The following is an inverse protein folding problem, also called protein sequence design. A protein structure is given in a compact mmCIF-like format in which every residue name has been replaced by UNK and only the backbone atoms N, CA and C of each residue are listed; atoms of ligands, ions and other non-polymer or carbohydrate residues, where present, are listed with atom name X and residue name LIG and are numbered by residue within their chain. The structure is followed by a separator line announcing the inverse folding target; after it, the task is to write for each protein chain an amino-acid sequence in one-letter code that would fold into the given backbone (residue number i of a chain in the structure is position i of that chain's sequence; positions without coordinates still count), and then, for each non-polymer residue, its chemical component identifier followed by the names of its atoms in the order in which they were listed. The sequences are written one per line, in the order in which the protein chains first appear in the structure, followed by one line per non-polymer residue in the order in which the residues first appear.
data_IF_879943479517
#
_entry.id   IF_879943479517
#
_cell.length_a   1.000
_cell.length_b   1.000
_cell.length_c   1.000
_cell.angle_alpha   90.00
_cell.angle_beta   90.00
_cell.angle_gamma   90.00
#
_symmetry.space_group_name_H-M   'P 1'
#
loop_
_entity.id
_entity.type
_entity.pdbx_description
1 polymer ?
#
# COMPACT_ATOMS: atom_id res chain seq x y z
N UNK A 1 9.32 -13.83 -17.24
CA UNK A 1 7.75 -13.52 -16.16
C UNK A 1 8.28 -12.95 -15.24
N UNK A 2 7.66 -11.70 -14.97
CA UNK A 2 8.60 -10.62 -14.30
C UNK A 2 7.89 -10.71 -12.46
N UNK A 3 9.26 -10.71 -11.76
CA UNK A 3 8.84 -11.65 -10.37
C UNK A 3 9.48 -9.94 -9.22
N UNK A 4 9.03 -9.70 -8.56
CA UNK A 4 9.13 -8.63 -7.27
C UNK A 4 9.38 -9.93 -5.90
N UNK A 5 10.48 -10.27 -5.18
CA UNK A 5 10.58 -10.16 -3.90
C UNK A 5 11.09 -9.25 -2.39
N UNK A 6 9.93 -9.49 -1.80
CA UNK A 6 10.13 -8.92 -0.39
C UNK A 6 10.39 -9.83 0.40
N UNK A 7 11.25 -9.53 1.24
CA UNK A 7 12.07 -9.58 2.57
C UNK A 7 11.55 -8.72 4.15
N UNK A 8 10.93 -9.47 4.88
CA UNK A 8 11.27 -8.81 6.11
C UNK A 8 11.74 -9.90 7.27
N UNK A 9 12.21 -9.56 7.80
CA UNK A 9 12.89 -10.26 9.18
C UNK A 9 11.48 -10.12 10.18
N UNK A 10 11.59 -11.66 10.90
CA UNK A 10 10.13 -11.85 11.48
C UNK A 10 10.51 -11.37 12.75
N UNK A 11 9.76 -10.85 13.72
CA UNK A 11 10.08 -10.61 15.34
C UNK A 11 10.10 -11.66 15.79
N UNK A 12 11.55 -11.66 16.71
CA UNK A 12 11.73 -12.31 18.12
C UNK A 12 9.89 -13.56 18.38
N UNK A 13 10.49 -14.78 18.62
CA UNK A 13 9.45 -15.36 19.42
C UNK A 13 8.02 -15.56 18.28
N UNK A 14 8.35 -15.09 17.11
CA UNK A 14 7.25 -15.33 16.23
C UNK A 14 7.62 -16.52 15.58
N UNK A 15 6.66 -17.65 15.57
CA UNK A 15 7.07 -18.81 14.75
C UNK A 15 6.29 -18.74 13.44
N UNK A 16 7.10 -18.86 12.26
CA UNK A 16 7.13 -18.85 10.74
C UNK A 16 6.39 -20.33 10.67
N UNK A 17 6.08 -20.87 11.15
CA UNK A 17 5.16 -21.84 10.61
C UNK A 17 4.06 -22.35 10.62
N UNK A 18 3.38 -20.86 11.68
CA UNK A 18 1.88 -20.54 11.96
C UNK A 18 1.69 -18.88 11.46
N UNK A 19 2.63 -18.40 11.14
CA UNK A 19 2.64 -17.14 10.04
C UNK A 19 2.02 -16.97 8.96
N UNK A 20 0.75 -16.36 8.82
CA UNK A 20 -0.04 -15.99 7.44
C UNK A 20 0.51 -14.67 6.85
N UNK A 21 0.81 -15.32 6.04
CA UNK A 21 0.76 -13.82 5.00
C UNK A 21 -0.15 -13.34 4.07
N UNK A 22 -0.58 -12.68 3.84
CA UNK A 22 -1.28 -11.44 2.95
C UNK A 22 -0.41 -10.73 2.18
N UNK A 23 -0.87 -10.69 0.93
CA UNK A 23 -0.44 -9.61 0.01
C UNK A 23 -1.89 -8.71 -0.76
N UNK A 24 -1.88 -7.49 -0.62
CA UNK A 24 -2.40 -6.41 -1.19
C UNK A 24 -2.21 -5.88 -2.23
N UNK A 25 -2.62 -6.06 -2.96
CA UNK A 25 -1.91 -4.93 -4.42
C UNK A 25 -3.00 -3.80 -4.71
N UNK A 26 -2.96 -2.43 -4.15
CA UNK A 26 -3.62 -1.17 -4.50
C UNK A 26 -3.43 -0.80 -5.97
N UNK A 27 -4.89 -0.30 -6.50
CA UNK A 27 -4.34 0.49 -7.30
C UNK A 27 -3.79 2.15 -7.48
N UNK A 28 -2.90 2.83 -7.86
CA UNK A 28 -2.28 3.96 -7.93
C UNK A 28 -2.20 4.64 -9.60
N UNK A 29 -3.36 5.65 -9.09
CA UNK A 29 -3.37 6.23 -10.92
C UNK A 29 -2.27 7.60 -11.22
N UNK A 30 -1.28 7.80 -10.42
CA UNK A 30 -0.01 8.66 -10.03
C UNK A 30 1.06 7.94 -9.38
N UNK A 31 2.43 8.22 -9.95
CA UNK A 31 3.62 8.18 -9.56
C UNK A 31 3.08 8.92 -7.98
N UNK A 32 4.25 8.36 -6.97
CA UNK A 32 3.55 8.99 -5.22
C UNK A 32 4.35 10.53 -5.38
N UNK A 33 4.98 11.27 -6.12
CA UNK A 33 5.96 12.20 -6.09
C UNK A 33 5.03 13.11 -7.10
N UNK A 34 3.46 12.86 -7.87
CA UNK A 34 3.51 13.48 -8.88
C UNK A 34 2.51 15.07 -8.31
N UNK A 35 1.96 14.88 -7.48
CA UNK A 35 1.36 16.34 -6.66
C UNK A 35 2.61 16.99 -6.58
N UNK A 36 3.42 16.31 -5.60
CA UNK A 36 4.68 17.28 -5.03
C UNK A 36 5.31 17.93 -6.22
N UNK A 37 5.83 17.51 -7.32
CA UNK A 37 6.41 17.29 -9.06
C UNK A 37 5.56 18.70 -9.58
N UNK A 38 4.04 18.50 -9.44
CA UNK A 38 3.34 19.42 -9.82
C UNK A 38 2.92 20.94 -9.16
N UNK A 39 2.96 21.23 -7.99
CA UNK A 39 3.22 22.06 -6.98
C UNK A 39 4.83 22.76 -7.67
N UNK A 40 5.27 21.92 -7.45
CA UNK A 40 7.08 22.41 -7.84
C UNK A 40 7.38 23.14 -8.80
N UNK A 41 6.69 22.53 -9.73
CA UNK A 41 6.97 23.00 -11.61
C UNK A 41 5.70 24.41 -11.94
N UNK A 42 4.92 24.18 -11.63
CA UNK A 42 3.81 24.90 -12.23
C UNK A 42 3.85 26.22 -11.59
N UNK A 43 4.50 26.81 -11.07
CA UNK A 43 4.89 28.16 -10.82
C UNK A 43 3.57 29.17 -10.06
N UNK A 44 2.95 30.08 -10.70
CA UNK A 44 1.48 30.97 -10.40
C UNK A 44 0.50 30.66 -10.89
N UNK A 45 0.14 28.76 -11.27
CA UNK A 45 -0.61 28.97 -12.19
C UNK A 45 -2.07 29.12 -11.26
N UNK A 46 -2.99 29.84 -11.16
CA UNK A 46 -4.19 29.87 -10.54
C UNK A 46 -4.60 28.41 -10.32
N UNK A 47 -4.85 27.60 -10.93
CA UNK A 47 -5.56 26.36 -11.26
C UNK A 47 -4.86 25.37 -10.12
N UNK A 48 -3.52 25.50 -10.30
CA UNK A 48 -2.36 24.66 -9.20
C UNK A 48 -2.58 25.21 -7.93
N UNK A 49 -2.31 26.54 -7.94
CA UNK A 49 -2.58 26.97 -6.21
C UNK A 49 -4.11 26.95 -6.02
N UNK A 50 -5.35 26.56 -6.61
CA UNK A 50 -6.19 26.15 -5.64
C UNK A 50 -6.45 24.77 -5.71
N UNK A 51 -5.61 23.85 -6.61
CA UNK A 51 -5.42 22.51 -5.95
C UNK A 51 -4.65 22.16 -4.73
N UNK A 52 -3.57 22.73 -4.99
CA UNK A 52 -2.53 23.27 -3.71
C UNK A 52 -3.54 23.01 -2.20
N UNK A 53 -4.09 24.14 -2.09
CA UNK A 53 -5.13 24.63 -1.33
C UNK A 53 -5.90 23.70 -0.50
N UNK A 54 -6.70 23.07 -1.42
CA UNK A 54 -7.14 22.12 -1.01
C UNK A 54 -6.89 20.49 -0.65
N UNK A 55 -5.61 20.17 -1.82
CA UNK A 55 -4.93 19.11 -1.05
C UNK A 55 -4.07 19.25 0.02
N UNK A 56 -3.35 20.51 0.39
CA UNK A 56 -2.94 20.42 1.89
C UNK A 56 -3.65 20.94 3.09
N UNK A 57 -5.48 21.01 2.98
CA UNK A 57 -5.85 21.16 4.24
C UNK A 57 -7.23 20.27 4.29
N UNK A 58 -7.32 18.91 2.69
CA UNK A 58 -7.83 18.29 3.00
C UNK A 58 -7.83 17.35 4.47
N UNK A 59 -9.07 17.11 5.35
CA UNK A 59 -8.77 16.22 6.24
C UNK A 59 -9.88 15.57 5.95
N UNK A 60 -9.39 13.90 6.08
CA UNK A 60 -10.00 12.78 5.45
C UNK A 60 -10.29 12.02 6.86
N UNK A 61 -9.78 12.47 8.04
CA UNK A 61 -10.12 11.49 9.53
C UNK A 61 -11.99 11.14 9.45
N UNK A 62 -12.23 10.15 9.89
CA UNK A 62 -13.51 10.03 10.47
C UNK A 62 -14.62 9.72 9.19
N UNK A 63 -13.86 10.18 8.09
CA UNK A 63 -15.13 10.27 6.76
C UNK A 63 -14.91 8.60 6.09
N UNK A 64 -15.94 8.27 4.94
CA UNK A 64 -15.69 7.67 4.28
C UNK A 64 -14.52 7.03 3.41
N UNK A 65 -13.52 8.12 3.12
CA UNK A 65 -12.47 8.24 2.59
C UNK A 65 -11.07 8.41 2.87
N UNK A 66 -11.21 8.06 4.65
CA UNK A 66 -10.03 8.05 5.37
C UNK A 66 -9.29 6.85 4.90
N UNK A 67 -7.75 7.28 4.81
CA UNK A 67 -6.98 6.02 4.66
C UNK A 67 -7.60 5.54 2.84
N UNK A 68 -8.85 5.70 2.09
CA UNK A 68 -8.99 5.14 1.35
C UNK A 68 -8.40 4.74 0.00
N UNK A 69 -8.07 3.46 -0.25
CA UNK A 69 -7.65 2.81 -1.38
C UNK A 69 -8.17 2.05 -2.09
N UNK A 70 -8.03 1.89 -3.64
CA UNK A 70 -8.90 0.90 -4.40
C UNK A 70 -7.54 -0.13 -4.21
N UNK A 71 -8.42 -1.66 -3.48
CA UNK A 71 -8.05 -3.00 -3.81
C UNK A 71 -7.95 -3.51 -5.18
N UNK A 72 -6.87 -4.04 -5.94
CA UNK A 72 -7.32 -4.03 -7.38
C UNK A 72 -7.07 -5.93 -7.16
N UNK A 73 -6.63 -6.48 -6.05
CA UNK A 73 -6.42 -7.58 -5.98
C UNK A 73 -5.38 -8.49 -4.47
N UNK A 74 -5.18 -9.93 -4.09
CA UNK A 74 -5.25 -9.86 -2.48
C UNK A 74 -4.88 -11.77 -2.96
N UNK A 75 -4.09 -12.09 -2.34
CA UNK A 75 -3.65 -13.23 -1.81
C UNK A 75 -2.94 -13.85 -1.03
N UNK A 76 -3.66 -14.81 0.05
CA UNK A 76 -3.51 -15.09 1.00
C UNK A 76 -2.61 -16.64 1.28
N UNK A 77 -1.51 -16.74 2.30
CA UNK A 77 -0.96 -18.23 1.78
C UNK A 77 -0.62 -18.09 3.53
N UNK A 78 -1.27 -19.15 4.06
CA UNK A 78 -1.03 -19.86 5.67
C UNK A 78 0.09 -21.06 5.52
N UNK A 79 0.90 -21.31 6.45
CA UNK A 79 1.92 -22.66 5.98
C UNK A 79 1.07 -23.60 6.31
N UNK A 80 1.37 -24.79 5.26
CA UNK A 80 0.46 -26.12 5.58
C UNK A 80 1.63 -26.77 6.73
N UNK A 81 0.98 -27.68 7.88
CA UNK A 81 1.99 -28.02 8.71
C UNK A 81 1.67 -29.30 8.07
N UNK A 82 2.75 -29.68 7.69
CA UNK A 82 3.07 -31.52 6.97
C UNK A 82 2.83 -32.35 7.63
N UNK A 83 1.84 -33.02 8.13
CA UNK A 83 2.20 -34.42 9.32
C UNK A 83 3.27 -35.53 8.41
N UNK A 84 3.99 -35.66 8.50
CA UNK A 84 4.88 -36.91 8.50
C UNK A 84 4.62 -38.04 9.18
N UNK A 85 3.11 -38.11 9.22
CA UNK A 85 3.06 -39.86 9.10
C UNK A 85 3.76 -40.66 8.28
N UNK A 86 4.34 -41.53 8.40
CA UNK A 86 5.08 -42.75 7.87
C UNK A 86 3.91 -43.65 7.64
N UNK A 87 3.59 -43.97 6.66
CA UNK A 87 2.93 -45.05 6.09
C UNK A 87 4.59 -46.24 5.22
#
# INVERSE_FOLDING_TARGET
RDRVRYEITLPAGVDAAHATVRARLYYQAFQPFWLKRKFELSGDDPATQRLYYLASRLNTAGTVIDKWKLLVGEAERTPVTRNRGWD
#
